data_IF_635857290810
#
_entry.id   IF_635857290810
#
_cell.length_a   1.000
_cell.length_b   1.000
_cell.length_c   1.000
_cell.angle_alpha   90.00
_cell.angle_beta   90.00
_cell.angle_gamma   90.00
#
_symmetry.space_group_name_H-M   'P 1'
#
loop_
_entity.id
_entity.type
_entity.pdbx_description
1 polymer ?
#
# COMPACT_ATOMS: atom_id res chain seq x y z
N UNK A 1 -10.09 -55.78 46.45
CA UNK A 1 -9.70 -54.36 46.79
C UNK A 1 -8.79 -53.56 45.98
N UNK A 2 -8.89 -53.50 44.80
CA UNK A 2 -7.65 -52.82 43.81
C UNK A 2 -8.13 -50.76 43.67
N UNK A 3 -7.37 -50.21 44.18
CA UNK A 3 -7.55 -48.96 44.05
C UNK A 3 -7.32 -48.13 42.63
N UNK A 4 -7.76 -47.87 41.94
CA UNK A 4 -7.48 -46.88 40.40
C UNK A 4 -7.54 -46.08 40.91
N UNK A 5 -6.21 -45.64 40.54
CA UNK A 5 -6.04 -44.21 40.57
C UNK A 5 -6.08 -43.65 39.76
N UNK A 6 -6.73 -42.11 38.95
CA UNK A 6 -7.23 -41.63 38.47
C UNK A 6 -6.47 -40.61 38.21
N UNK A 7 -5.45 -40.67 37.41
CA UNK A 7 -4.40 -39.19 36.81
C UNK A 7 -5.25 -38.42 35.83
N UNK A 8 -5.90 -37.33 36.30
CA UNK A 8 -6.30 -36.22 35.47
C UNK A 8 -4.92 -34.99 34.87
N UNK A 9 -4.63 -35.30 33.31
CA UNK A 9 -3.67 -34.47 33.06
C UNK A 9 -4.80 -33.79 32.53
N UNK A 10 -4.14 -32.15 33.16
CA UNK A 10 -4.43 -30.78 32.60
C UNK A 10 -3.66 -30.20 31.33
N UNK A 11 -4.35 -30.27 30.67
CA UNK A 11 -3.72 -30.08 29.35
C UNK A 11 -3.76 -28.28 29.23
N UNK A 12 -2.86 -27.74 29.47
CA UNK A 12 -2.62 -26.33 29.39
C UNK A 12 -2.04 -26.13 27.41
N UNK A 13 -3.80 -25.52 27.46
CA UNK A 13 -3.78 -25.01 26.28
C UNK A 13 -2.64 -23.56 26.31
N UNK A 14 -1.53 -23.85 25.55
CA UNK A 14 -0.95 -22.57 24.73
C UNK A 14 -1.95 -21.96 23.63
N UNK A 15 -2.12 -20.83 24.01
CA UNK A 15 -3.28 -19.80 22.71
C UNK A 15 -1.98 -19.20 22.11
N UNK A 16 -1.54 -19.63 21.08
CA UNK A 16 -0.50 -19.07 20.66
C UNK A 16 -1.21 -18.19 19.26
N UNK A 17 -1.50 -16.56 19.50
CA UNK A 17 -2.07 -15.87 18.69
C UNK A 17 -1.28 -16.36 17.11
N UNK A 18 -1.61 -17.04 16.52
CA UNK A 18 -1.24 -17.12 15.01
C UNK A 18 -1.56 -16.16 14.21
N UNK A 19 -1.26 -15.18 14.07
CA UNK A 19 -1.52 -13.98 12.95
C UNK A 19 -1.23 -15.14 11.78
N UNK A 20 -2.38 -15.27 10.75
CA UNK A 20 -1.57 -16.07 9.34
C UNK A 20 -1.20 -15.49 8.60
N UNK A 21 -0.06 -16.51 8.29
CA UNK A 21 1.10 -15.92 7.27
C UNK A 21 0.30 -15.00 5.71
N UNK A 22 -1.03 -15.09 5.89
CA UNK A 22 -2.20 -14.51 4.50
C UNK A 22 -1.97 -13.16 5.03
N UNK A 23 -2.09 -12.74 6.33
CA UNK A 23 -2.62 -11.38 7.28
C UNK A 23 -1.42 -10.83 6.75
N UNK A 24 -0.29 -11.55 7.16
CA UNK A 24 0.88 -10.42 6.69
C UNK A 24 1.05 -10.56 5.55
N UNK A 25 0.68 -11.42 4.54
CA UNK A 25 1.19 -11.07 3.30
C UNK A 25 0.64 -10.23 2.81
N UNK A 26 -0.45 -9.94 3.04
CA UNK A 26 -1.50 -9.02 2.88
C UNK A 26 -1.31 -7.03 3.49
N UNK A 27 -0.59 -7.76 4.64
CA UNK A 27 -0.17 -6.16 5.26
C UNK A 27 1.18 -5.78 4.35
N UNK A 28 2.23 -6.68 4.10
CA UNK A 28 2.94 -6.94 3.44
C UNK A 28 2.87 -5.81 2.08
N UNK A 29 2.00 -6.18 1.20
CA UNK A 29 1.13 -6.01 -0.20
C UNK A 29 1.20 -4.41 -0.04
N UNK A 30 0.69 -4.05 1.27
CA UNK A 30 0.34 -2.45 1.56
C UNK A 30 1.32 -1.30 1.49
N UNK A 31 2.29 -1.51 1.69
CA UNK A 31 3.50 -0.80 2.11
C UNK A 31 3.34 0.19 2.93
N UNK A 32 4.42 0.70 3.92
CA UNK A 32 4.38 1.62 5.03
C UNK A 32 3.70 2.58 4.88
N UNK A 33 2.81 2.87 5.92
CA UNK A 33 2.37 3.94 5.79
C UNK A 33 2.74 5.72 6.27
N UNK A 34 3.03 6.35 5.30
CA UNK A 34 4.01 7.67 5.23
C UNK A 34 3.08 8.73 5.87
N UNK A 35 2.89 9.62 6.86
CA UNK A 35 2.21 10.72 7.30
C UNK A 35 3.12 11.87 7.26
N UNK A 36 4.11 11.93 7.23
CA UNK A 36 5.01 12.92 7.24
C UNK A 36 6.13 13.11 6.56
N UNK A 37 7.28 13.43 6.43
CA UNK A 37 8.52 14.18 6.31
C UNK A 37 8.95 15.26 5.49
N UNK A 38 10.23 15.42 5.19
CA UNK A 38 10.72 16.12 4.14
C UNK A 38 10.48 16.09 2.46
N UNK A 39 10.12 16.66 1.60
CA UNK A 39 9.93 16.45 0.02
C UNK A 39 11.35 16.15 -0.24
N UNK A 40 11.09 14.90 -1.10
CA UNK A 40 12.08 14.58 -1.70
C UNK A 40 12.67 15.75 -3.17
N UNK A 41 13.24 15.66 -3.63
CA UNK A 41 14.14 16.34 -4.64
C UNK A 41 13.40 15.97 -6.06
N UNK A 42 12.81 16.22 -6.76
CA UNK A 42 12.51 16.11 -8.33
C UNK A 42 11.18 15.07 -8.14
N UNK A 43 11.51 14.06 -9.38
CA UNK A 43 9.84 13.27 -9.63
C UNK A 43 10.02 11.66 -8.71
N UNK A 44 11.03 11.85 -8.16
CA UNK A 44 10.80 10.99 -6.87
C UNK A 44 11.29 9.25 -7.69
N UNK A 45 12.02 9.36 -8.83
CA UNK A 45 12.50 8.48 -9.70
C UNK A 45 11.24 7.56 -10.46
N UNK A 46 10.04 7.94 -10.34
CA UNK A 46 8.94 6.96 -11.03
C UNK A 46 9.19 7.62 -12.59
N UNK A 47 8.16 6.44 -13.00
CA UNK A 47 8.21 6.49 -14.58
C UNK A 47 8.17 7.72 -15.36
N UNK A 48 8.71 8.19 -16.63
CA UNK A 48 8.03 9.21 -17.17
C UNK A 48 6.82 8.95 -17.58
N UNK A 49 6.04 10.35 -17.35
CA UNK A 49 4.28 10.26 -17.94
C UNK A 49 3.58 9.82 -16.84
N UNK A 50 4.38 9.24 -15.70
CA UNK A 50 3.87 8.59 -14.12
C UNK A 50 2.99 10.02 -13.91
N UNK A 51 1.34 10.46 -13.54
CA UNK A 51 0.97 11.69 -12.78
C UNK A 51 1.29 11.97 -11.34
N UNK A 52 2.34 13.08 -11.64
CA UNK A 52 2.44 13.94 -10.46
C UNK A 52 1.63 14.56 -9.94
N UNK A 53 0.76 14.58 -9.00
CA UNK A 53 -0.73 15.62 -8.10
C UNK A 53 0.02 16.54 -7.55
N UNK A 54 -0.40 17.55 -7.62
CA UNK A 54 -0.04 18.71 -6.43
C UNK A 54 -0.88 18.34 -5.50
N UNK A 55 -0.19 18.67 -4.05
CA UNK A 55 -1.05 18.45 -2.81
C UNK A 55 0.03 16.59 -2.48
N UNK A 56 1.09 15.94 -3.35
CA UNK A 56 0.94 15.45 -3.02
C UNK A 56 2.62 15.47 -2.68
N UNK A 57 3.15 14.91 -1.55
CA UNK A 57 4.77 15.51 -1.20
C UNK A 57 5.24 13.80 -1.00
N UNK A 58 6.24 13.31 -1.49
CA UNK A 58 7.33 12.29 -1.74
C UNK A 58 8.27 12.32 -1.25
N UNK A 59 8.29 11.49 0.12
CA UNK A 59 9.52 11.49 0.96
C UNK A 59 10.18 10.07 1.24
N UNK A 60 10.35 9.19 0.26
CA UNK A 60 11.16 8.48 0.30
C UNK A 60 10.87 7.76 -1.25
N UNK A 61 11.81 7.07 -1.95
CA UNK A 61 11.92 6.82 -3.13
C UNK A 61 13.51 5.29 -2.98
N UNK A 62 13.21 4.45 -2.90
CA UNK A 62 13.70 3.23 -2.89
C UNK A 62 13.40 1.78 -3.75
N UNK A 63 14.46 1.20 -4.48
CA UNK A 63 14.54 0.20 -5.34
C UNK A 63 13.90 -1.35 -4.35
N UNK A 64 12.85 -1.96 -4.29
CA UNK A 64 12.83 -3.46 -3.93
C UNK A 64 12.86 -4.18 -5.24
N UNK A 65 14.37 -4.82 -5.24
CA UNK A 65 14.87 -5.87 -6.51
C UNK A 65 14.08 -5.06 -7.88
N UNK A 66 13.45 -5.45 -8.75
CA UNK A 66 12.79 -4.96 -9.84
C UNK A 66 11.73 -3.24 -9.99
N UNK A 67 11.40 -3.52 -8.92
CA UNK A 67 10.07 -2.76 -7.96
C UNK A 67 10.73 -1.37 -7.89
N UNK A 68 10.33 -0.42 -8.15
CA UNK A 68 10.91 1.45 -7.79
C UNK A 68 9.42 1.14 -7.09
N UNK A 69 9.63 1.77 -5.57
CA UNK A 69 8.56 2.37 -4.75
C UNK A 69 8.86 3.99 -4.06
N UNK A 70 7.84 4.21 -3.81
CA UNK A 70 7.85 5.79 -3.54
C UNK A 70 6.87 5.71 -2.54
N UNK A 71 7.31 6.29 -1.11
CA UNK A 71 5.97 6.78 -0.41
C UNK A 71 6.36 8.24 0.02
N UNK A 72 4.71 8.38 0.81
CA UNK A 72 4.80 10.18 0.11
C UNK A 72 3.49 9.96 0.94
N UNK A 73 2.30 11.32 1.61
CA UNK A 73 1.45 12.06 2.42
C UNK A 73 1.02 13.14 1.31
N UNK A 74 -0.08 13.47 1.56
CA UNK A 74 -1.28 14.95 0.88
C UNK A 74 -1.94 15.23 2.22
N UNK A 75 -2.16 16.04 2.13
CA UNK A 75 -3.59 16.81 2.74
C UNK A 75 -4.82 16.70 2.20
N UNK A 76 -4.80 16.37 1.06
CA UNK A 76 -6.23 16.22 0.41
C UNK A 76 -6.40 15.42 0.88
N UNK A 77 -8.15 14.92 0.76
CA UNK A 77 -9.40 13.67 0.93
C UNK A 77 -8.42 12.45 0.19
N UNK A 78 -9.12 11.52 1.13
CA UNK A 78 -8.61 10.12 0.27
C UNK A 78 -9.35 9.81 -1.09
N UNK A 79 -11.07 10.31 -0.94
CA UNK A 79 -11.48 10.16 -1.85
C UNK A 79 -10.73 11.34 -3.55
N UNK A 80 -10.72 12.52 -2.53
CA UNK A 80 -9.90 13.27 -4.24
C UNK A 80 -9.17 12.59 -4.21
N UNK A 81 -8.05 12.30 -3.89
CA UNK A 81 -6.86 11.82 -4.17
C UNK A 81 -6.91 10.41 -5.05
N UNK A 82 -7.98 9.26 -4.68
CA UNK A 82 -8.38 8.43 -5.64
C UNK A 82 -8.61 8.80 -7.10
N UNK A 83 -10.22 9.70 -7.02
CA UNK A 83 -10.64 10.17 -8.19
C UNK A 83 -9.50 11.14 -9.35
N UNK A 84 -8.16 11.76 -8.50
CA UNK A 84 -7.63 12.58 -9.05
C UNK A 84 -6.11 11.70 -9.93
N UNK A 85 -6.06 10.81 -9.14
CA UNK A 85 -5.31 9.38 -9.79
C UNK A 85 -5.51 8.43 -10.86
N UNK A 86 -6.81 8.69 -10.93
CA UNK A 86 -7.55 7.65 -11.68
C UNK A 86 -8.19 8.45 -12.68
N UNK A 87 -8.30 9.88 -13.13
CA UNK A 87 -8.39 10.67 -14.32
C UNK A 87 -7.09 11.00 -14.74
N UNK A 88 -6.25 11.06 -14.27
CA UNK A 88 -4.43 11.53 -14.58
C UNK A 88 -4.07 10.60 -15.19
N UNK A 89 -3.82 8.83 -14.89
CA UNK A 89 -3.75 7.96 -14.95
C UNK A 89 -4.23 7.50 -16.62
N UNK A 90 -5.56 7.86 -16.76
CA UNK A 90 -6.42 7.64 -17.79
C UNK A 90 -5.56 8.43 -19.03
N UNK A 91 -5.05 9.87 -18.86
CA UNK A 91 -5.12 11.05 -19.34
C UNK A 91 -3.75 10.94 -19.99
N UNK A 92 -2.53 10.53 -19.11
CA UNK A 92 -1.34 10.22 -19.26
C UNK A 92 -1.10 8.64 -20.05
N UNK A 93 -1.77 7.97 -20.85
CA UNK A 93 -2.09 6.68 -21.70
C UNK A 93 -1.75 5.24 -20.49
N UNK A 94 -1.89 5.52 -19.31
CA UNK A 94 -2.25 4.04 -18.46
C UNK A 94 -3.54 3.72 -18.23
N UNK A 95 -3.64 2.31 -18.23
CA UNK A 95 -5.16 1.12 -17.62
C UNK A 95 -4.77 0.91 -16.87
N UNK A 96 -6.39 1.25 -16.07
CA UNK A 96 -6.08 0.69 -14.59
C UNK A 96 -7.01 -0.64 -14.90
N UNK A 97 -6.11 -1.39 -14.06
CA UNK A 97 -6.63 -2.90 -14.17
C UNK A 97 -7.54 -2.93 -13.09
N UNK A 98 -7.01 -2.66 -11.92
CA UNK A 98 -8.67 -2.78 -10.84
C UNK A 98 -8.16 -1.38 -10.06
N UNK A 99 -8.98 -1.27 -9.28
CA UNK A 99 -9.63 -0.20 -8.60
C UNK A 99 -10.23 -0.56 -7.44
N UNK A 100 -10.31 0.37 -6.07
CA UNK A 100 -10.97 -0.06 -5.14
C UNK A 100 -10.98 1.12 -4.25
N UNK A 101 -12.06 1.62 -3.70
CA UNK A 101 -12.50 2.58 -2.63
C UNK A 101 -13.03 2.32 -1.22
N UNK A 102 -12.37 2.26 -0.42
CA UNK A 102 -13.22 2.23 0.91
C UNK A 102 -13.30 3.07 1.95
N UNK A 103 -13.56 3.51 3.00
CA UNK A 103 -13.73 4.34 3.72
C UNK A 103 -12.50 5.00 4.14
N UNK A 104 -11.23 3.86 4.31
CA UNK A 104 -9.44 4.38 5.13
C UNK A 104 -8.40 4.21 4.34
N UNK A 105 -9.29 3.07 2.97
CA UNK A 105 -8.37 2.56 2.11
C UNK A 105 -8.45 2.86 1.10
N UNK A 106 -7.86 3.10 -0.08
CA UNK A 106 -8.00 2.87 -1.62
C UNK A 106 -6.89 2.50 -2.48
N UNK A 107 -6.98 1.43 -3.83
CA UNK A 107 -6.16 0.82 -4.19
C UNK A 107 -6.46 0.67 -6.33
N UNK A 108 -5.63 1.20 -6.47
CA UNK A 108 -5.97 1.24 -8.24
C UNK A 108 -4.36 0.85 -8.57
N UNK A 109 -4.15 -0.07 -9.05
CA UNK A 109 -3.26 -1.31 -10.20
C UNK A 109 -3.52 -0.72 -11.77
N UNK A 110 -2.35 -0.58 -11.80
CA UNK A 110 -2.14 0.26 -13.29
C UNK A 110 -1.19 0.04 -14.36
N UNK A 111 -1.41 -0.09 -15.78
CA UNK A 111 -0.07 -0.81 -16.19
C UNK A 111 -0.48 0.58 -17.66
N UNK A 112 1.08 0.48 -17.96
CA UNK A 112 1.07 1.40 -19.06
C UNK A 112 0.67 0.66 -20.44
N UNK A 113 0.25 1.74 -21.22
CA UNK A 113 -0.42 1.23 -22.41
C UNK A 113 0.52 0.32 -23.54
N UNK A 114 1.71 0.73 -23.46
CA UNK A 114 3.02 0.45 -24.06
C UNK A 114 3.35 -1.12 -23.60
N UNK A 115 2.42 -1.37 -22.35
CA UNK A 115 3.35 -2.18 -21.18
C UNK A 115 4.55 -2.55 -20.55
N UNK A 116 5.09 -1.26 -21.04
CA UNK A 116 6.18 -1.42 -20.58
C UNK A 116 6.63 -1.28 -18.73
N UNK A 117 5.61 -0.70 -18.06
CA UNK A 117 5.57 -0.53 -16.82
C UNK A 117 4.09 -0.92 -16.02
N UNK A 118 3.76 -1.68 -15.16
CA UNK A 118 3.63 -2.34 -14.31
C UNK A 118 3.32 -1.71 -12.99
N UNK A 119 2.09 -1.05 -12.24
CA UNK A 119 1.82 -0.64 -10.55
C UNK A 119 0.81 -0.68 -9.83
N UNK A 120 0.95 -0.40 -8.60
CA UNK A 120 -0.36 -0.18 -7.67
C UNK A 120 0.58 1.41 -7.43
N UNK A 121 -1.16 2.40 -6.81
CA UNK A 121 -1.11 3.37 -5.87
C UNK A 121 -2.18 2.74 -4.75
N UNK A 122 -1.51 2.74 -3.68
CA UNK A 122 -2.14 2.56 -2.23
C UNK A 122 -2.43 4.13 -1.18
N UNK A 123 -3.16 4.39 -0.85
CA UNK A 123 -3.82 5.61 -0.17
C UNK A 123 -4.66 5.11 1.15
N UNK A 124 -3.88 5.84 1.74
CA UNK A 124 -4.47 5.46 3.19
C UNK A 124 -4.87 6.40 4.76
N UNK A 125 -5.95 7.01 4.62
CA UNK A 125 -6.64 7.84 5.78
C UNK A 125 -6.03 7.41 7.22
N UNK A 126 -5.50 6.74 7.24
CA UNK A 126 -4.87 6.27 9.11
C UNK A 126 -4.04 6.68 9.65
N UNK A 127 -3.41 8.23 9.04
CA UNK A 127 -2.62 9.34 9.85
C UNK A 127 -3.19 9.99 10.86
N UNK A 128 -2.41 10.27 12.16
CA UNK A 128 -3.55 10.69 13.17
C UNK A 128 -3.33 12.09 12.80
N UNK A 129 -2.60 12.75 12.26
CA UNK A 129 -2.48 14.23 11.87
C UNK A 129 -3.36 14.43 10.24
N UNK A 130 -4.21 13.82 10.39
CA UNK A 130 -5.29 13.60 8.82
C UNK A 130 -5.23 13.94 7.51
N UNK A 131 -3.52 13.21 7.52
CA UNK A 131 -3.01 13.25 6.38
C UNK A 131 -3.61 12.03 5.62
N UNK A 132 -3.60 11.87 4.41
CA UNK A 132 -3.47 10.56 3.36
C UNK A 132 -2.34 10.10 3.29
N UNK A 133 -1.43 8.59 3.54
CA UNK A 133 -0.38 8.05 3.01
C UNK A 133 -0.41 7.73 1.48
N UNK A 134 0.54 7.63 0.82
CA UNK A 134 0.74 7.40 -0.68
C UNK A 134 1.37 6.48 -0.35
N UNK A 135 1.45 5.61 -1.91
CA UNK A 135 2.51 4.67 -1.26
C UNK A 135 1.66 4.07 -3.12
N UNK A 136 3.52 4.47 -3.69
CA UNK A 136 3.10 4.11 -5.31
C UNK A 136 4.61 3.38 -5.73
N UNK A 137 3.93 2.30 -6.45
CA UNK A 137 5.02 0.80 -6.82
C UNK A 137 5.21 1.17 -8.47
N UNK A 138 5.91 0.84 -8.84
CA UNK A 138 6.43 0.80 -10.40
C UNK A 138 7.07 0.20 -10.84
N UNK A 139 7.10 -0.97 -11.51
CA UNK A 139 7.97 -2.54 -12.03
C UNK A 139 7.57 -2.19 -13.46
N UNK A 140 8.82 -1.81 -13.89
CA UNK A 140 8.98 -2.74 -15.55
C UNK A 140 8.88 -3.91 -15.61
N UNK A 141 8.09 -4.36 -17.10
CA UNK A 141 8.16 -5.98 -17.54
C UNK A 141 8.91 -6.03 -18.02
#
# INVERSE_FOLDING_TARGET
MVLVAVAATSLAGCGGDEESEAEKEAESGRGTVTCSGDALAGSAGLPAGFPELEGVTFVSAEDKGPTHVVDGYSDESLEGLYNEYKERLQEEEYEILFDELEEDDSEISYKSKDGATEGQIALRATCDNGNVSVHVTARPE
#
